data_IF_362368580887
#
_entry.id   IF_362368580887
#
_cell.length_a   1.000
_cell.length_b   1.000
_cell.length_c   1.000
_cell.angle_alpha   90.00
_cell.angle_beta   90.00
_cell.angle_gamma   90.00
#
_symmetry.space_group_name_H-M   'P 1'
#
loop_
_entity.id
_entity.type
_entity.pdbx_description
1 polymer ?
#
# COMPACT_ATOMS: atom_id res chain seq x y z
N UNK A 1 -14.30 17.55 4.81
CA UNK A 1 -12.83 18.63 5.83
C UNK A 1 -11.87 17.60 6.07
N UNK A 2 -10.72 17.75 6.20
CA UNK A 2 -9.12 17.00 6.60
C UNK A 2 -9.14 17.73 8.24
N UNK A 3 -9.10 16.66 9.07
CA UNK A 3 -8.51 17.40 10.15
C UNK A 3 -6.77 17.21 9.74
N UNK A 4 -6.13 17.72 11.13
CA UNK A 4 -4.55 18.06 10.30
C UNK A 4 -3.83 18.23 11.96
N UNK A 5 -2.82 17.56 12.35
CA UNK A 5 -2.10 17.60 13.16
C UNK A 5 -0.74 17.96 13.04
N UNK A 6 0.27 18.48 14.00
CA UNK A 6 1.45 18.02 13.66
C UNK A 6 2.05 17.22 14.65
N UNK A 7 2.92 16.56 14.50
CA UNK A 7 3.13 15.79 15.18
C UNK A 7 5.07 15.44 15.03
N UNK A 8 5.15 14.96 16.67
CA UNK A 8 7.38 14.87 16.26
C UNK A 8 7.30 13.19 16.28
N UNK A 9 7.83 12.41 16.00
CA UNK A 9 8.43 11.16 15.62
C UNK A 9 8.70 10.58 16.56
N UNK A 10 7.98 9.73 17.46
CA UNK A 10 9.34 9.29 18.69
C UNK A 10 10.12 8.10 18.48
N UNK A 11 9.59 7.52 17.42
CA UNK A 11 9.89 5.72 16.95
C UNK A 11 9.78 5.25 15.97
N UNK A 12 9.91 4.44 15.03
CA UNK A 12 9.73 3.61 14.03
C UNK A 12 9.42 2.07 14.85
N UNK A 13 8.11 1.76 14.42
CA UNK A 13 7.56 0.14 15.01
C UNK A 13 7.67 -1.21 13.86
N UNK A 14 7.80 -0.46 12.71
CA UNK A 14 8.18 -1.66 11.53
C UNK A 14 7.88 -0.76 10.13
N UNK A 15 8.95 -1.53 9.42
CA UNK A 15 9.43 -1.38 8.55
C UNK A 15 8.53 -2.69 7.06
N UNK A 16 7.63 -2.31 6.27
CA UNK A 16 7.62 -3.09 4.98
C UNK A 16 6.56 -2.52 3.88
N UNK A 17 7.62 -2.91 2.71
CA UNK A 17 7.05 -3.10 1.18
C UNK A 17 6.43 -1.43 1.23
N UNK A 18 7.27 -0.30 1.12
CA UNK A 18 7.32 1.29 1.13
C UNK A 18 6.68 1.62 2.34
N UNK A 19 6.08 1.10 3.47
CA UNK A 19 5.20 1.77 4.72
C UNK A 19 6.36 1.47 6.14
N UNK A 20 6.07 3.02 6.22
CA UNK A 20 6.87 3.03 7.57
C UNK A 20 6.08 2.63 8.92
N UNK A 21 5.88 2.19 9.66
CA UNK A 21 4.88 2.50 10.95
C UNK A 21 5.65 2.98 12.03
N UNK A 22 5.40 3.69 12.34
CA UNK A 22 6.15 4.79 13.65
C UNK A 22 5.14 5.15 14.73
N UNK A 23 5.68 5.33 16.09
CA UNK A 23 4.81 6.37 16.54
C UNK A 23 5.35 8.07 17.32
N UNK A 24 4.21 8.63 17.23
CA UNK A 24 4.24 10.35 16.97
C UNK A 24 3.47 10.75 18.05
N UNK A 25 4.13 11.86 18.70
CA UNK A 25 3.66 12.46 19.82
C UNK A 25 2.71 13.61 19.04
N UNK A 26 1.99 13.76 19.39
CA UNK A 26 0.88 14.80 19.41
C UNK A 26 -0.17 15.73 20.58
N UNK A 27 0.49 17.06 20.59
CA UNK A 27 -0.07 17.15 21.83
C UNK A 27 0.36 16.83 23.11
N UNK A 28 1.43 16.16 23.53
CA UNK A 28 1.52 15.13 24.36
C UNK A 28 1.31 13.79 24.76
N UNK A 29 0.93 13.64 23.88
CA UNK A 29 -0.06 12.37 23.88
C UNK A 29 0.79 11.30 22.41
N UNK A 30 0.85 10.13 22.88
CA UNK A 30 1.29 9.31 21.89
C UNK A 30 0.59 8.56 20.70
N UNK A 31 0.52 8.39 19.62
CA UNK A 31 -0.05 8.04 18.87
C UNK A 31 0.02 6.91 17.11
N UNK A 32 -0.22 5.90 17.17
CA UNK A 32 0.35 5.13 16.30
C UNK A 32 0.21 5.73 14.70
N UNK A 33 0.98 5.96 13.76
CA UNK A 33 0.94 6.73 12.78
C UNK A 33 1.61 5.50 11.75
N UNK A 34 1.47 5.67 10.29
CA UNK A 34 1.76 4.98 8.83
C UNK A 34 2.20 6.23 8.14
N UNK A 35 3.47 5.96 7.61
CA UNK A 35 3.92 6.75 6.20
C UNK A 35 4.40 6.02 5.22
N UNK A 36 3.75 6.60 3.81
CA UNK A 36 4.19 6.19 2.46
C UNK A 36 5.12 6.76 2.56
N UNK A 37 6.24 5.49 1.80
CA UNK A 37 7.81 6.48 1.80
C UNK A 37 7.96 6.92 0.78
N UNK A 38 6.65 6.30 -0.51
CA UNK A 38 6.89 6.87 -2.07
C UNK A 38 6.16 7.68 -1.83
N UNK A 39 5.56 8.42 -1.02
CA UNK A 39 5.10 9.32 -0.89
C UNK A 39 5.41 10.96 -0.37
N UNK A 40 6.01 10.31 0.83
CA UNK A 40 6.38 11.74 2.03
C UNK A 40 7.79 11.65 2.34
N UNK A 41 8.60 10.45 1.19
CA UNK A 41 9.69 9.89 1.87
C UNK A 41 10.27 8.79 2.99
N UNK A 42 11.59 8.83 3.07
CA UNK A 42 11.20 8.91 4.60
C UNK A 42 11.98 9.22 6.10
N UNK A 43 10.85 8.66 6.96
CA UNK A 43 10.97 9.28 8.43
C UNK A 43 11.77 8.57 9.14
N UNK A 44 12.55 9.52 10.31
CA UNK A 44 13.19 8.71 11.20
C UNK A 44 12.54 9.90 12.83
N UNK A 45 13.38 8.55 13.69
CA UNK A 45 13.09 9.27 15.35
C UNK A 45 13.23 11.25 14.89
N UNK A 46 12.73 12.20 15.85
CA UNK A 46 13.22 13.50 15.68
C UNK A 46 12.37 14.19 14.62
N UNK A 47 12.17 13.70 13.82
CA UNK A 47 11.32 14.52 12.39
C UNK A 47 10.06 14.69 13.37
N UNK A 48 10.20 16.24 12.55
CA UNK A 48 8.61 16.91 12.81
C UNK A 48 7.70 16.58 11.16
N UNK A 49 6.34 16.04 11.60
CA UNK A 49 5.42 15.61 10.27
C UNK A 49 4.38 15.97 10.20
N UNK A 50 3.78 16.68 9.28
CA UNK A 50 2.14 16.82 9.31
C UNK A 50 1.33 15.33 9.05
N UNK A 51 0.16 15.44 9.91
CA UNK A 51 -0.71 14.31 9.97
C UNK A 51 -2.00 14.50 9.45
N UNK A 52 -2.73 13.75 9.03
CA UNK A 52 -3.91 13.16 8.44
C UNK A 52 -4.70 12.70 9.66
N UNK A 53 -5.23 13.26 10.56
CA UNK A 53 -5.99 12.59 11.93
C UNK A 53 -7.79 12.21 11.78
N UNK A 54 -7.94 12.44 10.75
CA UNK A 54 -9.44 12.29 10.44
C UNK A 54 -10.22 11.27 10.52
N UNK A 55 -9.45 9.96 10.52
CA UNK A 55 -10.22 8.87 10.87
C UNK A 55 -10.33 8.32 12.24
N UNK A 56 -9.28 9.11 12.87
CA UNK A 56 -9.22 8.78 14.11
C UNK A 56 -9.99 9.70 15.22
N UNK A 57 -10.12 10.95 14.67
CA UNK A 57 -10.92 11.94 15.28
C UNK A 57 -12.83 11.54 15.32
N UNK A 58 -12.60 11.05 14.27
CA UNK A 58 -14.14 10.45 13.63
C UNK A 58 -14.59 8.67 14.27
N UNK A 59 -12.93 8.59 14.99
CA UNK A 59 -13.41 6.74 15.40
C UNK A 59 -13.83 5.55 13.95
N UNK A 60 -13.63 6.05 12.74
CA UNK A 60 -13.54 4.93 12.02
C UNK A 60 -12.62 4.01 12.19
N UNK A 61 -13.08 3.14 11.52
CA UNK A 61 -12.32 2.08 11.37
C UNK A 61 -11.18 1.52 10.97
N UNK A 62 -9.98 2.43 10.88
CA UNK A 62 -8.61 2.83 10.08
C UNK A 62 -7.53 2.21 11.08
N UNK A 63 -7.91 1.17 12.11
CA UNK A 63 -7.03 0.53 13.00
C UNK A 63 -6.60 1.55 14.26
N UNK A 64 -7.20 2.99 14.26
CA UNK A 64 -6.38 4.10 15.30
C UNK A 64 -5.28 4.51 14.41
N UNK A 65 -4.31 4.47 13.48
CA UNK A 65 -3.51 5.19 13.11
C UNK A 65 -3.94 6.54 12.63
N UNK A 66 -2.74 7.31 12.69
CA UNK A 66 -2.89 8.88 11.88
C UNK A 66 -2.55 8.40 10.85
N UNK A 67 -2.04 9.37 9.30
CA UNK A 67 -1.24 8.99 8.24
C UNK A 67 -0.63 10.22 8.17
N UNK A 68 1.15 10.17 7.83
CA UNK A 68 1.86 11.04 7.14
C UNK A 68 1.44 11.27 6.06
N UNK A 69 1.19 12.99 6.06
CA UNK A 69 0.87 13.73 5.22
C UNK A 69 2.44 14.57 4.26
N UNK A 70 3.14 14.88 5.24
CA UNK A 70 4.36 15.66 5.40
C UNK A 70 5.43 15.50 6.17
N UNK A 71 6.75 15.02 5.64
CA UNK A 71 8.06 15.37 6.72
C UNK A 71 8.23 17.28 6.37
N UNK A 72 8.08 17.98 7.84
CA UNK A 72 8.03 19.27 7.96
C UNK A 72 9.90 19.19 7.88
N UNK A 73 10.47 18.39 8.32
CA UNK A 73 11.57 18.58 8.67
C UNK A 73 13.02 18.39 7.55
N UNK A 74 12.42 17.86 6.78
CA UNK A 74 13.01 17.93 5.38
C UNK A 74 13.31 19.01 4.52
N UNK A 75 14.32 19.56 4.02
CA UNK A 75 13.85 20.55 3.22
C UNK A 75 13.40 19.62 2.02
N UNK A 76 12.78 20.48 1.16
CA UNK A 76 11.83 20.24 -0.02
C UNK A 76 12.58 19.82 -1.05
N UNK A 77 13.40 19.28 -1.40
CA UNK A 77 14.05 18.23 -2.22
C UNK A 77 13.63 18.91 -3.58
N UNK A 78 14.64 19.19 -4.54
CA UNK A 78 14.47 19.55 -5.85
C UNK A 78 14.32 17.88 -6.49
N UNK A 79 12.94 18.23 -7.55
CA UNK A 79 11.86 16.95 -8.11
C UNK A 79 13.24 16.05 -8.34
N UNK A 80 13.17 14.25 -8.17
CA UNK A 80 13.78 13.54 -8.77
C UNK A 80 13.22 12.95 -10.11
N UNK A 81 11.84 13.14 -9.75
CA UNK A 81 10.72 13.13 -10.73
C UNK A 81 11.00 12.13 -12.04
N UNK A 82 11.77 12.73 -12.66
CA UNK A 82 12.55 12.13 -14.33
C UNK A 82 13.24 11.48 -13.54
N UNK A 83 13.93 11.23 -12.45
CA UNK A 83 15.04 10.19 -12.36
C UNK A 83 14.78 8.55 -12.31
N UNK A 84 13.12 8.79 -12.13
CA UNK A 84 12.32 7.69 -11.71
C UNK A 84 11.59 7.11 -12.96
N UNK A 85 11.88 5.45 -14.20
CA UNK A 85 10.50 5.61 -14.55
C UNK A 85 9.37 5.41 -14.43
N UNK A 86 8.58 4.84 -15.31
CA UNK A 86 7.05 5.05 -15.82
C UNK A 86 6.66 6.43 -15.95
N UNK A 87 5.54 6.23 -16.28
CA UNK A 87 4.02 7.74 -17.13
C UNK A 87 3.02 7.46 -16.43
N UNK A 88 2.48 6.53 -15.72
CA UNK A 88 1.16 6.48 -15.44
C UNK A 88 1.50 7.22 -14.34
N UNK A 89 0.60 8.39 -13.93
CA UNK A 89 -0.22 8.80 -13.02
C UNK A 89 -1.00 8.21 -12.19
N UNK A 90 -0.48 7.83 -10.77
CA UNK A 90 -2.13 7.94 -9.61
C UNK A 90 -2.31 8.89 -8.54
N UNK A 91 -3.27 8.54 -7.86
CA UNK A 91 -3.85 9.76 -7.48
C UNK A 91 -4.23 11.15 -7.95
N UNK A 92 -4.40 11.54 -9.30
CA UNK A 92 -5.05 11.95 -10.08
C UNK A 92 -5.86 13.28 -9.79
N UNK A 93 -5.45 14.51 -10.34
CA UNK A 93 -6.07 15.48 -10.10
C UNK A 93 -6.54 15.70 -8.23
N UNK A 94 -5.45 15.53 -7.35
CA UNK A 94 -5.49 15.18 -6.12
C UNK A 94 -4.00 16.05 -5.68
N UNK A 95 -3.84 17.22 -4.26
CA UNK A 95 -2.09 17.28 -4.06
C UNK A 95 -1.23 16.06 -4.00
N UNK A 96 -1.44 14.82 -3.78
CA UNK A 96 -0.88 13.38 -3.27
C UNK A 96 -0.38 12.85 -5.04
N UNK A 97 -0.58 13.42 -5.99
CA UNK A 97 -0.45 12.67 -7.31
C UNK A 97 1.03 12.55 -6.72
N UNK A 98 0.89 11.26 -7.44
CA UNK A 98 2.42 10.41 -7.58
C UNK A 98 2.70 9.18 -9.00
N UNK A 99 3.87 9.70 -9.55
CA UNK A 99 4.19 8.82 -11.00
C UNK A 99 4.34 7.26 -10.50
N UNK A 100 4.18 6.41 -10.98
CA UNK A 100 4.75 5.12 -10.71
C UNK A 100 4.73 3.94 -11.90
N UNK A 101 5.65 3.45 -11.85
CA UNK A 101 5.64 2.23 -13.36
C UNK A 101 4.95 1.25 -13.24
N UNK A 102 3.76 1.35 -13.96
CA UNK A 102 2.80 -0.19 -14.24
C UNK A 102 3.53 -0.90 -14.76
N UNK A 103 3.13 -2.68 -14.73
CA UNK A 103 3.29 -3.58 -15.22
C UNK A 103 3.68 -3.34 -16.58
N UNK A 104 2.47 -3.02 -17.25
CA UNK A 104 2.96 -2.66 -18.83
C UNK A 104 3.04 -1.76 -19.54
N UNK A 105 4.07 -0.61 -18.76
CA UNK A 105 4.91 -0.05 -19.11
C UNK A 105 6.36 -0.23 -19.94
N UNK A 106 6.97 0.06 -21.21
CA UNK A 106 7.99 0.05 -21.67
C UNK A 106 8.94 -0.66 -20.60
N UNK A 107 9.28 0.25 -19.45
CA UNK A 107 10.24 0.13 -18.92
C UNK A 107 10.44 -0.93 -17.58
N UNK A 108 8.87 -1.22 -17.74
CA UNK A 108 8.48 -2.54 -16.66
C UNK A 108 9.38 -4.01 -17.13
N UNK A 109 10.36 -4.36 -16.21
CA UNK A 109 10.68 -5.95 -16.53
C UNK A 109 9.43 -6.93 -16.85
N UNK A 110 8.04 -6.59 -16.50
CA UNK A 110 6.62 -7.25 -16.98
C UNK A 110 6.47 -6.90 -18.59
N UNK A 111 6.94 -5.99 -19.02
CA UNK A 111 6.41 -5.30 -20.43
C UNK A 111 5.84 -6.12 -21.44
N UNK A 112 6.82 -7.33 -21.90
CA UNK A 112 7.49 -8.46 -22.65
C UNK A 112 6.28 -9.45 -22.54
N UNK A 113 6.06 -9.68 -21.45
CA UNK A 113 5.18 -10.69 -21.10
C UNK A 113 3.51 -10.19 -21.21
N UNK A 114 3.07 -9.09 -20.51
CA UNK A 114 2.09 -8.20 -20.77
C UNK A 114 1.89 -8.16 -22.09
N UNK A 115 2.89 -7.39 -23.02
CA UNK A 115 2.33 -7.51 -24.30
C UNK A 115 1.71 -8.51 -25.17
N UNK A 116 2.71 -9.65 -24.58
CA UNK A 116 2.51 -10.98 -25.51
C UNK A 116 1.37 -11.67 -25.04
N UNK A 117 0.68 -11.29 -23.56
CA UNK A 117 -0.29 -11.97 -23.20
C UNK A 117 -1.96 -11.81 -24.06
N UNK A 118 -2.21 -12.18 -24.32
CA UNK A 118 -3.26 -13.23 -25.56
C UNK A 118 -4.77 -13.62 -24.58
N UNK A 119 -4.33 -14.11 -23.84
CA UNK A 119 -5.50 -14.98 -23.26
C UNK A 119 -4.87 -15.87 -21.93
N UNK A 120 -5.60 -15.78 -20.91
CA UNK A 120 -5.69 -16.28 -19.64
C UNK A 120 -5.01 -18.19 -19.83
N UNK A 121 -4.99 -18.61 -21.36
CA UNK A 121 -5.22 -20.09 -21.45
C UNK A 121 -6.48 -21.29 -20.83
N UNK A 122 -7.10 -20.49 -20.25
CA UNK A 122 -8.53 -21.38 -19.44
C UNK A 122 -7.91 -21.10 -17.56
N UNK A 123 -7.08 -20.52 -17.54
CA UNK A 123 -6.79 -20.57 -16.18
C UNK A 123 -7.94 -19.81 -15.29
N UNK A 124 -8.28 -20.71 -14.09
CA UNK A 124 -9.51 -20.52 -12.91
C UNK A 124 -9.43 -19.16 -12.45
N UNK A 125 -10.46 -18.53 -12.36
CA UNK A 125 -10.98 -17.40 -11.76
C UNK A 125 -11.96 -17.77 -11.00
N UNK A 126 -11.42 -17.20 -9.39
CA UNK A 126 -12.03 -17.05 -8.37
C UNK A 126 -12.89 -15.84 -8.35
N UNK A 127 -14.21 -15.33 -8.26
CA UNK A 127 -14.42 -13.66 -8.19
C UNK A 127 -14.93 -13.40 -6.31
N UNK A 128 -14.56 -12.78 -6.06
CA UNK A 128 -15.35 -12.66 -4.76
C UNK A 128 -15.53 -11.25 -4.33
N UNK A 129 -16.55 -11.19 -3.69
CA UNK A 129 -17.19 -9.98 -3.19
C UNK A 129 -16.55 -9.16 -2.01
N UNK A 130 -15.43 -9.87 -1.53
CA UNK A 130 -15.00 -9.27 -0.19
C UNK A 130 -13.25 -10.05 0.55
N UNK A 131 -12.51 -8.91 0.33
CA UNK A 131 -11.31 -9.15 0.91
C UNK A 131 -11.21 -10.49 2.20
N UNK A 132 -12.41 -10.49 2.86
CA UNK A 132 -12.17 -11.44 3.66
C UNK A 132 -12.46 -12.82 3.46
N UNK A 133 -12.99 -12.66 2.12
CA UNK A 133 -12.97 -14.14 1.20
C UNK A 133 -11.76 -14.92 0.94
N UNK A 134 -10.81 -14.19 0.93
CA UNK A 134 -9.37 -14.58 0.06
C UNK A 134 -8.77 -15.74 0.87
N UNK A 135 -8.69 -15.83 2.10
CA UNK A 135 -8.32 -17.22 3.07
C UNK A 135 -9.09 -17.93 2.95
N UNK A 136 -10.38 -18.26 3.19
CA UNK A 136 -10.94 -19.73 2.55
C UNK A 136 -11.13 -20.20 1.11
N UNK A 137 -11.02 -18.95 0.26
CA UNK A 137 -10.56 -19.62 -1.43
C UNK A 137 -9.28 -20.47 -1.39
N UNK A 138 -7.93 -19.76 -1.05
CA UNK A 138 -6.93 -19.97 -1.14
C UNK A 138 -6.35 -21.32 -0.39
N UNK A 139 -7.48 -21.42 0.69
CA UNK A 139 -6.93 -22.69 1.71
C UNK A 139 -7.96 -23.55 0.84
N UNK A 140 -8.94 -23.47 0.38
CA UNK A 140 -9.75 -24.30 -0.69
C UNK A 140 -9.22 -25.01 -1.97
N UNK A 141 -8.17 -24.02 -2.15
CA UNK A 141 -7.71 -24.40 -3.57
C UNK A 141 -6.25 -25.12 -3.29
N UNK A 142 -5.77 -24.95 -2.39
CA UNK A 142 -4.41 -25.68 -2.00
C UNK A 142 -5.02 -26.92 -0.79
N UNK A 143 -5.57 -26.67 -0.65
CA UNK A 143 -6.68 -28.17 -0.24
C UNK A 143 -7.08 -29.11 -1.39
N UNK A 144 -7.19 -28.65 -2.06
CA UNK A 144 -7.44 -29.56 -3.50
C UNK A 144 -6.21 -29.89 -4.30
N UNK A 145 -5.43 -28.93 -4.06
CA UNK A 145 -3.83 -29.41 -4.83
C UNK A 145 -2.65 -28.22 -4.50
N UNK A 146 -1.98 -28.64 -3.23
CA UNK A 146 -0.96 -27.79 -3.13
C UNK A 146 -0.16 -26.83 -4.17
N UNK A 147 0.33 -27.58 -5.31
CA UNK A 147 0.76 -27.09 -6.74
C UNK A 147 0.18 -26.36 -7.54
N UNK A 148 -0.84 -25.76 -7.18
CA UNK A 148 -2.09 -24.98 -7.51
C UNK A 148 -1.32 -23.78 -7.27
N UNK A 149 -0.56 -22.41 -7.84
CA UNK A 149 -0.24 -21.26 -7.58
C UNK A 149 -1.57 -20.26 -7.29
N UNK A 150 -1.64 -19.44 -6.85
CA UNK A 150 -2.54 -18.72 -6.46
C UNK A 150 -1.97 -17.57 -6.22
N UNK A 151 -2.94 -16.40 -7.18
CA UNK A 151 -2.32 -14.77 -7.42
C UNK A 151 -3.71 -13.95 -7.18
N UNK A 152 -3.61 -13.43 -6.48
CA UNK A 152 -4.38 -12.33 -5.55
C UNK A 152 -4.45 -11.15 -6.57
N UNK A 153 -5.84 -10.94 -6.84
CA UNK A 153 -5.74 -9.35 -7.88
C UNK A 153 -6.77 -8.94 -7.00
N UNK A 154 -6.08 -7.80 -6.63
CA UNK A 154 -7.02 -6.64 -5.46
C UNK A 154 -7.57 -5.57 -6.75
N UNK A 155 -9.02 -5.55 -6.75
CA UNK A 155 -9.42 -4.33 -7.54
C UNK A 155 -9.60 -2.67 -6.77
N UNK A 156 -9.57 -2.08 -6.95
CA UNK A 156 -10.19 -0.71 -6.91
C UNK A 156 -11.27 -0.49 -6.10
N UNK A 157 -12.21 -1.49 -5.76
CA UNK A 157 -13.22 -1.85 -4.65
C UNK A 157 -12.61 -2.27 -3.77
N UNK A 158 -11.17 -2.92 -3.48
CA UNK A 158 -10.79 -2.90 -1.89
C UNK A 158 -10.94 -2.15 -0.92
N UNK A 159 -11.24 -2.38 0.49
CA UNK A 159 -11.44 -1.94 1.34
C UNK A 159 -10.20 -0.88 2.04
N UNK A 160 -9.06 -1.78 1.95
CA UNK A 160 -7.63 -1.11 2.48
C UNK A 160 -7.00 -1.39 0.99
N UNK A 161 -5.37 -0.48 1.32
CA UNK A 161 -4.38 -0.40 0.83
C UNK A 161 -3.49 -2.03 0.78
N UNK A 162 -3.19 -2.76 -0.20
CA UNK A 162 -3.05 -4.37 -0.21
C UNK A 162 -1.73 -4.03 1.15
N UNK A 163 -0.93 -3.67 1.72
CA UNK A 163 0.68 -3.25 1.94
C UNK A 163 0.27 -3.21 3.80
N UNK A 164 -1.37 -2.74 3.59
CA UNK A 164 -1.81 -2.70 4.81
C UNK A 164 -2.71 -3.99 5.56
N UNK A 165 -2.74 -4.82 4.42
CA UNK A 165 -3.67 -6.24 5.39
C UNK A 165 -2.32 -6.87 5.51
N UNK A 166 -2.98 -7.18 6.89
CA UNK A 166 -2.05 -8.15 8.07
C UNK A 166 -2.26 -10.20 7.23
N UNK A 167 -3.37 -10.04 6.50
CA UNK A 167 -4.23 -11.21 6.16
C UNK A 167 -3.21 -11.70 5.05
N UNK A 168 -3.12 -10.77 4.04
CA UNK A 168 -2.37 -10.88 2.91
C UNK A 168 -0.94 -11.37 3.19
N UNK A 169 -0.25 -10.64 4.38
CA UNK A 169 1.03 -10.87 4.50
C UNK A 169 1.07 -12.44 4.75
N UNK A 170 0.33 -12.93 5.82
CA UNK A 170 -0.24 -14.11 6.70
C UNK A 170 0.13 -15.17 5.85
N UNK A 171 -1.04 -15.07 5.03
CA UNK A 171 -1.41 -15.91 3.84
C UNK A 171 0.02 -15.72 2.29
N UNK A 172 0.84 -15.21 2.55
CA UNK A 172 1.85 -15.00 1.38
C UNK A 172 3.38 -16.16 2.47
N UNK A 173 3.09 -15.62 3.87
CA UNK A 173 4.40 -16.36 4.51
C UNK A 173 3.75 -17.94 4.44
N UNK A 174 2.39 -18.03 4.79
CA UNK A 174 2.24 -19.40 5.11
C UNK A 174 2.03 -20.46 3.29
N UNK A 175 2.52 -19.81 2.48
CA UNK A 175 2.27 -20.46 0.81
C UNK A 175 1.00 -20.73 -0.13
N UNK A 176 -0.19 -20.07 1.05
CA UNK A 176 -1.58 -19.93 0.80
C UNK A 176 -1.76 -19.05 -0.60
N UNK A 177 -0.89 -18.18 -0.78
CA UNK A 177 -0.91 -17.05 -2.08
C UNK A 177 0.83 -17.43 -2.25
N UNK A 178 0.87 -17.00 -3.64
CA UNK A 178 2.13 -17.27 -4.04
C UNK A 178 2.58 -15.05 -4.86
N UNK A 179 1.27 -14.89 -5.28
CA UNK A 179 1.73 -13.32 -5.23
C UNK A 179 0.31 -12.19 -5.46
N UNK A 180 0.80 -11.09 -5.78
CA UNK A 180 -0.49 -10.25 -5.23
C UNK A 180 -0.52 -9.06 -6.19
N UNK A 181 -1.44 -8.71 -7.39
CA UNK A 181 -1.87 -7.61 -8.26
C UNK A 181 -2.08 -6.32 -7.40
N UNK A 182 -2.29 -5.33 -7.96
CA UNK A 182 -3.36 -4.47 -7.37
C UNK A 182 -3.62 -3.37 -8.89
N UNK A 183 -5.30 -3.89 -8.97
CA UNK A 183 -5.55 -2.89 -10.40
C UNK A 183 -6.22 -1.73 -9.78
N UNK A 184 -6.45 -0.62 -10.63
CA UNK A 184 -6.82 0.67 -10.18
C UNK A 184 -5.84 1.79 -10.43
N UNK A 185 -6.70 3.22 -9.70
CA UNK A 185 -6.20 4.44 -9.91
C UNK A 185 -5.86 4.70 -8.85
#
# INVERSE_FOLDING_TARGET
MISRAEGRVLRITGEAEGLTHLIVEVAGQDYPAINFDAITGTVKPGDLVLLNTTAVDLKLGTGGSHFVMANLTLPVAESAVDAKPGHIMKMRYTPNQIKVLAAEEQDSPYHQVMAGCTSLNSAPVVCCSLHSMLPPAAAAVKAYNRELRVIYVMTDAAALPLGLSKMVQALKLEGLIEGTVTVGH
#
